data_IF_155365199998
#
_entry.id   IF_155365199998
#
_cell.length_a   1.000
_cell.length_b   1.000
_cell.length_c   1.000
_cell.angle_alpha   90.00
_cell.angle_beta   90.00
_cell.angle_gamma   90.00
#
_symmetry.space_group_name_H-M   'P 1'
#
loop_
_entity.id
_entity.type
_entity.pdbx_description
1 polymer ?
#
# COMPACT_ATOMS: atom_id res chain seq x y z
N UNK A 1 24.48 -0.07 -20.65
CA UNK A 1 23.37 -1.06 -21.65
C UNK A 1 21.89 -1.57 -20.80
N UNK A 2 23.01 -2.50 -20.06
CA UNK A 2 21.56 -3.20 -19.13
C UNK A 2 21.40 -1.88 -18.10
N UNK A 3 21.49 -1.37 -17.34
CA UNK A 3 21.23 -0.28 -16.34
C UNK A 3 19.79 0.93 -17.37
N UNK A 4 20.06 1.11 -18.62
CA UNK A 4 19.38 1.55 -19.20
C UNK A 4 17.83 0.56 -19.57
N UNK A 5 18.19 -0.11 -19.87
CA UNK A 5 17.14 -1.42 -20.01
C UNK A 5 16.44 -1.08 -18.92
N UNK A 6 17.14 -2.07 -17.64
CA UNK A 6 16.42 -2.08 -16.73
C UNK A 6 15.50 -0.54 -15.90
N UNK A 7 16.09 0.72 -16.54
CA UNK A 7 15.17 2.01 -16.00
C UNK A 7 14.05 1.93 -17.28
N UNK A 8 14.22 1.26 -18.52
CA UNK A 8 13.24 1.29 -19.76
C UNK A 8 12.22 0.62 -19.26
N UNK A 9 12.20 -0.60 -18.62
CA UNK A 9 11.60 -1.57 -17.93
C UNK A 9 10.83 -1.02 -16.69
N UNK A 10 11.32 -0.66 -15.89
CA UNK A 10 11.04 0.11 -14.42
C UNK A 10 9.80 1.08 -14.59
N UNK A 11 10.04 2.01 -15.86
CA UNK A 11 9.60 3.37 -16.28
C UNK A 11 7.75 2.32 -17.17
N UNK A 12 8.25 1.46 -17.99
CA UNK A 12 7.32 0.99 -18.63
C UNK A 12 6.19 -0.31 -17.52
N UNK A 13 6.81 -0.39 -16.69
CA UNK A 13 5.88 -1.20 -15.40
C UNK A 13 5.19 -0.19 -14.49
N UNK A 14 5.79 0.81 -14.30
CA UNK A 14 5.20 2.32 -13.54
C UNK A 14 4.38 2.83 -14.47
N UNK A 15 4.35 2.73 -16.02
CA UNK A 15 3.05 3.37 -16.82
C UNK A 15 1.61 2.53 -16.89
N UNK A 16 2.28 0.95 -17.04
CA UNK A 16 1.33 -0.07 -17.01
C UNK A 16 0.49 0.24 -15.92
N UNK A 17 1.20 -0.05 -15.00
CA UNK A 17 0.83 -0.21 -13.21
C UNK A 17 -1.06 0.25 -13.46
N UNK A 18 -1.77 0.96 -14.44
CA UNK A 18 -3.19 0.95 -13.89
C UNK A 18 -4.02 0.02 -15.26
N UNK A 19 -3.54 -0.42 -15.83
CA UNK A 19 -3.69 -1.54 -16.51
C UNK A 19 -3.93 -3.21 -16.05
N UNK A 20 -2.74 -3.43 -15.31
CA UNK A 20 -2.45 -4.60 -14.73
C UNK A 20 -3.78 -4.92 -13.83
N UNK A 21 -4.69 -6.33 -14.43
CA UNK A 21 -5.41 -6.86 -13.67
C UNK A 21 -5.02 -7.52 -12.45
N UNK A 22 -5.67 -7.74 -11.54
CA UNK A 22 -5.38 -8.37 -10.43
C UNK A 22 -4.63 -9.18 -10.17
N UNK A 23 -4.79 -10.17 -10.99
CA UNK A 23 -3.54 -11.52 -11.22
C UNK A 23 -2.16 -10.72 -12.13
N UNK A 24 -2.37 -9.64 -12.47
CA UNK A 24 -1.01 -9.45 -12.93
C UNK A 24 0.13 -8.63 -11.72
N UNK A 25 -0.98 -7.78 -10.73
CA UNK A 25 -0.15 -7.01 -9.81
C UNK A 25 0.55 -7.93 -9.10
N UNK A 26 1.87 -7.85 -8.47
CA UNK A 26 3.28 -8.62 -7.24
C UNK A 26 2.61 -8.43 -6.26
N UNK A 27 2.50 -9.84 -5.88
CA UNK A 27 2.05 -10.37 -3.91
C UNK A 27 3.31 -9.56 -3.67
N UNK A 28 3.12 -8.50 -2.57
CA UNK A 28 3.43 -7.96 -1.28
C UNK A 28 4.15 -9.15 -0.47
N UNK A 29 5.68 -9.46 -0.54
CA UNK A 29 6.23 -10.13 0.24
C UNK A 29 7.08 -9.47 1.54
N UNK A 30 7.24 -8.29 0.71
CA UNK A 30 8.26 -7.61 2.35
C UNK A 30 7.14 -6.58 3.29
N UNK A 31 6.63 -7.65 4.06
CA UNK A 31 5.97 -7.41 5.52
C UNK A 31 6.46 -5.81 5.67
N UNK A 32 8.12 -5.64 5.91
CA UNK A 32 8.79 -4.18 6.79
C UNK A 32 8.56 -3.06 5.91
N UNK A 33 8.44 -3.28 4.48
CA UNK A 33 8.13 -1.98 3.61
C UNK A 33 6.63 -1.95 3.64
N UNK A 34 5.68 -3.11 3.78
CA UNK A 34 3.99 -2.27 3.92
C UNK A 34 4.17 -1.90 5.42
N UNK A 35 4.68 -2.47 6.47
CA UNK A 35 4.71 -1.65 7.49
C UNK A 35 4.92 -0.03 7.36
N UNK A 36 6.12 0.10 6.86
CA UNK A 36 5.98 1.35 6.67
C UNK A 36 5.24 2.62 5.80
N UNK A 37 4.97 1.90 4.71
CA UNK A 37 3.45 2.58 4.31
C UNK A 37 2.60 2.68 4.88
N UNK A 38 2.01 1.49 5.74
CA UNK A 38 0.67 1.88 6.92
C UNK A 38 1.00 3.09 7.66
N UNK A 39 2.08 2.91 8.71
CA UNK A 39 2.51 3.77 9.20
C UNK A 39 2.65 5.50 8.82
N UNK A 40 3.32 5.57 7.41
CA UNK A 40 3.11 6.88 6.78
C UNK A 40 1.65 7.23 6.44
N UNK A 41 0.23 6.16 5.81
CA UNK A 41 -0.85 6.58 5.74
C UNK A 41 -1.71 6.77 7.13
N UNK A 42 -1.24 6.16 8.25
CA UNK A 42 -1.82 6.46 9.71
C UNK A 42 -1.07 7.86 9.81
N UNK A 43 0.22 7.96 10.38
CA UNK A 43 0.38 9.64 10.15
C UNK A 43 -0.13 10.87 8.82
N UNK A 44 0.04 10.21 8.32
CA UNK A 44 -0.29 11.49 6.85
C UNK A 44 -1.94 11.82 7.32
N UNK A 45 -2.73 11.15 7.53
CA UNK A 45 -4.54 10.80 7.90
C UNK A 45 -4.46 11.53 8.77
N UNK A 46 -3.58 10.82 9.95
CA UNK A 46 -3.67 11.94 11.97
C UNK A 46 -3.18 13.73 11.53
N UNK A 47 -2.06 13.61 10.81
CA UNK A 47 -1.62 14.91 10.63
C UNK A 47 -2.88 16.37 9.24
N UNK A 48 -3.80 15.16 9.12
CA UNK A 48 -4.80 15.58 7.72
C UNK A 48 -3.78 15.96 6.47
N UNK A 49 -2.74 15.47 6.07
CA UNK A 49 -2.27 15.43 4.78
C UNK A 49 -2.47 14.03 4.34
N UNK A 50 -3.52 14.99 3.61
CA UNK A 50 -4.27 13.93 2.99
C UNK A 50 -3.80 13.50 1.23
N UNK A 51 -2.71 14.60 0.82
CA UNK A 51 -2.03 14.17 -0.60
C UNK A 51 -0.82 13.39 -0.34
N UNK A 52 -0.19 13.14 0.60
CA UNK A 52 1.07 11.99 1.29
C UNK A 52 -0.24 11.07 1.33
N UNK A 53 -0.69 10.86 2.18
CA UNK A 53 -2.15 10.03 2.17
C UNK A 53 -2.16 8.87 0.94
N UNK A 54 -3.00 9.95 0.08
CA UNK A 54 -3.01 9.20 -1.31
C UNK A 54 -1.55 8.62 -2.30
N UNK A 55 -0.56 9.52 -1.98
CA UNK A 55 0.58 9.12 -2.38
C UNK A 55 1.10 7.88 -1.81
N UNK A 56 0.75 7.60 -0.67
CA UNK A 56 1.12 6.07 -0.31
C UNK A 56 -0.15 5.17 -0.34
N UNK A 57 -1.28 5.66 -0.61
CA UNK A 57 -2.44 4.78 -1.66
C UNK A 57 -1.94 3.81 -2.38
N UNK A 58 -1.51 4.96 -3.34
CA UNK A 58 -1.33 4.74 -4.38
C UNK A 58 -0.18 3.68 -4.85
N UNK A 59 0.80 2.96 -3.63
CA UNK A 59 1.50 2.22 -3.53
C UNK A 59 1.14 1.12 -3.01
N UNK A 60 0.18 0.87 -2.71
CA UNK A 60 -0.45 -0.16 -2.14
C UNK A 60 -1.57 -0.68 -3.04
N UNK A 61 -2.19 0.13 -3.79
CA UNK A 61 -2.92 -0.07 -5.64
C UNK A 61 -2.04 -1.14 -6.35
N UNK A 62 -0.82 -0.51 -6.35
CA UNK A 62 0.14 -1.18 -7.15
C UNK A 62 0.29 -2.76 -7.06
N UNK A 63 0.08 -3.18 -5.70
CA UNK A 63 0.33 -4.67 -5.54
C UNK A 63 -0.75 -5.68 -4.86
N UNK A 64 -0.51 -7.28 -4.88
CA UNK A 64 -1.77 -7.80 -3.98
C UNK A 64 -0.97 -8.35 -2.79
N UNK A 65 -2.05 -8.54 -1.75
CA UNK A 65 -1.79 -8.92 -0.32
C UNK A 65 -2.39 -10.51 -0.24
N UNK A 66 -2.10 -11.44 0.99
CA UNK A 66 -2.88 -12.20 1.43
C UNK A 66 -4.19 -12.20 1.52
N UNK A 67 -4.82 -12.99 1.38
CA UNK A 67 -6.21 -12.99 1.73
C UNK A 67 -6.55 -12.24 2.75
N UNK A 68 -5.86 -13.15 4.13
CA UNK A 68 -6.03 -12.27 5.45
C UNK A 68 -5.99 -10.62 5.27
N UNK A 69 -5.17 -10.07 4.42
CA UNK A 69 -4.81 -8.81 4.44
C UNK A 69 -5.39 -8.04 3.67
N UNK A 70 -5.94 -8.47 2.48
CA UNK A 70 -6.58 -7.89 1.06
C UNK A 70 -7.68 -7.10 1.57
N UNK A 71 -8.46 -7.87 2.27
CA UNK A 71 -9.49 -6.83 2.50
C UNK A 71 -9.55 -5.73 3.61
N UNK A 72 -8.38 -5.75 4.87
CA UNK A 72 -8.17 -4.96 5.09
C UNK A 72 -7.54 -3.62 4.41
N UNK A 73 -6.68 -3.67 3.33
CA UNK A 73 -6.28 -2.79 2.64
C UNK A 73 -6.94 -2.47 1.45
N UNK A 74 -8.33 -2.80 1.18
CA UNK A 74 -9.37 -2.73 0.60
C UNK A 74 -9.93 -1.55 1.37
N UNK A 75 -10.57 -2.19 2.33
CA UNK A 75 -10.67 -0.62 2.87
C UNK A 75 -10.05 0.43 3.72
N UNK A 76 -8.82 0.13 3.73
CA UNK A 76 -7.88 1.24 4.15
C UNK A 76 -7.70 2.35 2.99
N UNK A 77 -8.15 1.83 1.77
CA UNK A 77 -7.70 2.59 0.49
C UNK A 77 -9.10 3.42 0.24
N UNK A 78 -10.23 2.71 0.71
CA UNK A 78 -12.00 3.11 0.61
C UNK A 78 -11.60 4.65 1.58
N UNK A 79 -11.45 3.74 2.23
CA UNK A 79 -11.58 4.66 3.62
C UNK A 79 -10.46 6.57 3.22
N UNK A 80 -8.93 6.51 2.65
CA UNK A 80 -7.84 7.16 2.12
C UNK A 80 -8.80 8.27 1.57
N UNK A 81 -9.67 7.42 0.30
CA UNK A 81 -10.41 8.08 -1.13
C UNK A 81 -11.20 8.96 -0.21
N UNK A 82 -12.17 8.15 0.20
CA UNK A 82 -13.33 9.14 1.56
C UNK A 82 -12.48 10.65 2.51
N UNK A 83 -11.76 10.17 2.39
CA UNK A 83 -10.88 11.30 3.43
C UNK A 83 -11.09 11.15 4.94
N UNK A 84 -11.49 9.70 5.03
CA UNK A 84 -12.17 9.80 6.77
C UNK A 84 -10.92 9.04 7.65
N UNK A 85 -10.23 10.41 8.10
CA UNK A 85 -8.84 10.09 9.32
C UNK A 85 -9.69 9.24 10.19
N UNK A 86 -10.78 9.00 10.68
CA UNK A 86 -10.84 8.40 11.95
C UNK A 86 -10.38 6.65 11.51
N UNK A 87 -11.70 6.45 10.43
CA UNK A 87 -11.42 5.28 10.01
C UNK A 87 -10.33 4.37 9.63
N UNK A 88 -9.85 5.43 8.40
CA UNK A 88 -8.15 5.21 7.77
C UNK A 88 -7.23 4.67 9.21
N UNK A 89 -7.11 5.32 10.01
CA UNK A 89 -5.83 5.13 11.07
C UNK A 89 -6.60 4.03 11.77
N UNK A 90 -7.52 3.88 12.23
CA UNK A 90 -8.20 2.21 12.92
C UNK A 90 -7.87 1.46 12.11
N UNK A 91 -8.33 1.12 10.83
CA UNK A 91 -7.99 -0.03 9.67
C UNK A 91 -6.41 -0.06 9.68
N UNK A 92 -5.65 1.04 9.62
CA UNK A 92 -4.07 0.93 9.59
C UNK A 92 -3.80 0.65 10.51
N UNK A 93 -3.93 1.06 11.85
CA UNK A 93 -3.88 0.48 12.99
C UNK A 93 -3.94 -1.43 13.52
N UNK A 94 -4.91 -1.76 13.09
CA UNK A 94 -5.35 -2.81 13.46
C UNK A 94 -4.39 -3.53 12.04
N UNK A 95 -3.97 -3.22 11.31
CA UNK A 95 -3.26 -3.89 10.08
C UNK A 95 -1.59 -4.20 10.94
N UNK A 96 -1.44 -2.96 11.29
CA UNK A 96 -0.04 -2.67 11.91
C UNK A 96 0.71 -3.98 12.58
N UNK A 97 -0.68 -3.89 13.85
CA UNK A 97 -0.56 -4.70 14.89
C UNK A 97 -0.38 -6.12 14.63
N UNK A 98 -1.74 -6.91 13.70
CA UNK A 98 -1.35 -8.02 13.25
C UNK A 98 0.13 -8.11 12.46
N UNK A 99 0.61 -7.37 11.59
CA UNK A 99 1.91 -7.77 10.72
C UNK A 99 3.20 -7.43 11.74
N UNK A 100 2.79 -7.16 12.56
CA UNK A 100 3.60 -6.66 13.91
C UNK A 100 4.12 -7.60 14.69
N UNK A 101 2.82 -8.35 14.71
CA UNK A 101 2.71 -9.84 15.76
C UNK A 101 3.23 -10.94 14.74
N UNK A 102 2.89 -11.08 13.52
CA UNK A 102 2.98 -12.18 12.80
C UNK A 102 4.58 -12.46 12.56
N UNK A 103 5.43 -11.35 12.28
CA UNK A 103 6.76 -11.29 12.13
C UNK A 103 7.86 -11.69 13.75
N UNK A 104 7.05 -12.16 14.73
CA UNK A 104 7.74 -12.29 16.11
C UNK A 104 7.61 -14.14 16.11
N UNK A 105 6.48 -14.65 15.41
CA UNK A 105 6.11 -16.29 15.50
C UNK A 105 6.89 -16.44 14.33
#
# INVERSE_FOLDING_TARGET
MLLLLLQEIMCATEELAPFFTEEQKPLCTDTKFLLYVLKNISDAMRNLDFDEADRQAEWLERHRYEETTEEDIRELLSQVIRLDDREAMQTAGRLIERLQTEEVT
#
